data_IF_684350751377
#
_entry.id   IF_684350751377
#
_cell.length_a   1.000
_cell.length_b   1.000
_cell.length_c   1.000
_cell.angle_alpha   90.00
_cell.angle_beta   90.00
_cell.angle_gamma   90.00
#
_symmetry.space_group_name_H-M   'P 1'
#
loop_
_entity.id
_entity.type
_entity.pdbx_description
1 polymer ?
#
# COMPACT_ATOMS: atom_id res chain seq x y z
N UNK A 1 47.98 -13.25 -28.07
CA UNK A 1 47.19 -13.29 -28.78
C UNK A 1 46.14 -13.92 -27.31
N UNK A 2 45.57 -12.86 -26.91
CA UNK A 2 44.70 -12.99 -25.61
C UNK A 2 43.70 -14.41 -26.37
N UNK A 3 43.04 -14.86 -25.06
CA UNK A 3 42.44 -16.14 -25.64
C UNK A 3 40.63 -14.96 -25.48
N UNK A 4 39.96 -15.84 -26.46
CA UNK A 4 38.69 -15.18 -26.04
C UNK A 4 38.11 -15.19 -24.89
N UNK A 5 37.97 -15.87 -23.81
CA UNK A 5 37.31 -15.58 -22.50
C UNK A 5 38.39 -14.41 -21.64
N UNK A 6 39.97 -14.49 -21.69
CA UNK A 6 39.79 -12.99 -21.31
C UNK A 6 39.78 -12.01 -22.01
N UNK A 7 39.09 -11.16 -23.14
CA UNK A 7 38.09 -10.49 -23.82
C UNK A 7 37.09 -10.30 -23.11
N UNK A 8 35.94 -11.60 -22.69
CA UNK A 8 35.08 -11.69 -22.17
C UNK A 8 35.08 -11.08 -20.81
N UNK A 9 36.12 -11.70 -19.64
CA UNK A 9 36.44 -11.03 -18.76
C UNK A 9 36.23 -9.21 -18.71
N UNK A 10 37.19 -8.85 -19.95
CA UNK A 10 37.89 -7.68 -19.89
C UNK A 10 36.07 -6.75 -20.11
N UNK A 11 35.29 -6.93 -21.11
CA UNK A 11 34.35 -6.17 -21.33
C UNK A 11 33.25 -6.23 -20.37
N UNK A 12 32.96 -7.54 -19.38
CA UNK A 12 32.11 -7.33 -18.42
C UNK A 12 32.70 -6.32 -17.55
N UNK A 13 34.19 -6.47 -17.07
CA UNK A 13 34.48 -5.44 -15.87
C UNK A 13 34.29 -4.24 -16.29
N UNK A 14 34.45 -3.68 -18.08
CA UNK A 14 34.38 -2.19 -18.40
C UNK A 14 32.85 -2.07 -18.64
N UNK A 15 31.87 -3.14 -18.58
CA UNK A 15 30.60 -2.36 -18.53
C UNK A 15 30.18 -2.74 -16.87
N UNK A 16 30.65 -2.89 -16.44
CA UNK A 16 30.12 -2.99 -14.58
C UNK A 16 30.54 -1.20 -14.10
N UNK A 17 31.94 -1.07 -14.45
CA UNK A 17 32.63 0.27 -13.84
C UNK A 17 31.94 1.45 -14.52
N UNK A 18 31.23 1.10 -16.33
CA UNK A 18 30.66 2.14 -16.80
C UNK A 18 29.00 2.96 -16.24
N UNK A 19 28.69 1.40 -15.75
CA UNK A 19 27.36 1.34 -14.89
C UNK A 19 27.60 2.10 -13.60
N UNK A 20 28.30 2.06 -12.90
CA UNK A 20 28.60 2.60 -11.63
C UNK A 20 28.82 3.86 -11.54
N UNK A 21 29.62 4.32 -12.85
CA UNK A 21 30.34 5.73 -13.13
C UNK A 21 28.64 6.73 -13.42
N UNK A 22 27.77 5.96 -14.29
CA UNK A 22 26.69 6.59 -14.45
C UNK A 22 25.92 6.87 -13.20
N UNK A 23 25.45 5.80 -12.64
CA UNK A 23 25.17 5.84 -11.48
C UNK A 23 25.79 7.09 -10.17
N UNK A 24 26.90 7.38 -10.29
CA UNK A 24 27.64 8.38 -9.27
C UNK A 24 27.46 9.54 -9.96
N UNK A 25 27.40 9.79 -11.21
CA UNK A 25 27.64 11.13 -11.77
C UNK A 25 26.34 11.76 -11.43
N UNK A 26 24.83 10.85 -11.87
CA UNK A 26 23.13 11.07 -12.09
C UNK A 26 23.20 11.52 -10.30
N UNK A 27 23.75 11.11 -9.46
CA UNK A 27 23.52 11.42 -8.06
C UNK A 27 24.26 12.77 -7.32
N UNK A 28 24.88 13.38 -8.20
CA UNK A 28 25.19 15.05 -7.92
C UNK A 28 24.62 16.42 -8.96
N UNK A 29 23.83 16.97 -8.22
CA UNK A 29 23.07 18.21 -8.87
C UNK A 29 21.56 17.89 -9.00
N UNK A 30 20.89 17.80 -7.99
CA UNK A 30 19.60 17.97 -7.77
C UNK A 30 19.88 19.25 -6.60
N UNK A 31 19.59 20.44 -6.74
CA UNK A 31 18.65 21.32 -6.45
C UNK A 31 16.99 20.80 -5.41
N UNK A 32 17.34 20.98 -4.17
CA UNK A 32 16.07 20.76 -3.55
C UNK A 32 14.97 21.43 -3.95
N UNK A 33 14.12 20.42 -5.08
CA UNK A 33 12.83 21.19 -5.30
C UNK A 33 12.45 20.79 -4.30
N UNK A 34 11.51 21.96 -3.65
CA UNK A 34 10.35 21.78 -2.75
C UNK A 34 9.77 20.25 -2.77
N UNK A 35 9.50 19.62 -2.10
CA UNK A 35 9.03 18.23 -1.93
C UNK A 35 7.50 18.48 -1.96
N UNK A 36 6.64 17.88 -2.36
CA UNK A 36 5.22 18.54 -2.42
C UNK A 36 4.92 18.89 -1.29
N UNK A 37 4.05 19.73 -1.01
CA UNK A 37 3.96 20.06 0.34
C UNK A 37 2.77 19.07 0.60
N UNK A 38 3.15 18.28 1.91
CA UNK A 38 1.85 17.25 2.56
C UNK A 38 1.08 17.64 2.62
N UNK A 39 -0.44 18.27 1.66
CA UNK A 39 -1.64 18.60 2.63
C UNK A 39 -1.91 17.20 3.50
N UNK A 40 -1.93 17.47 4.67
CA UNK A 40 -3.21 16.50 5.50
C UNK A 40 -4.07 16.29 4.71
N UNK A 41 -3.74 14.69 4.84
CA UNK A 41 -5.19 13.70 4.26
C UNK A 41 -6.85 14.75 4.99
N UNK A 42 -7.39 15.36 4.03
CA UNK A 42 -8.62 15.66 4.58
C UNK A 42 -9.05 15.21 5.86
N UNK A 43 -9.12 15.85 6.93
CA UNK A 43 -10.08 14.86 8.11
C UNK A 43 -11.81 14.71 7.61
N UNK A 44 -11.81 13.59 7.55
CA UNK A 44 -13.44 13.15 7.44
C UNK A 44 -13.99 14.36 8.12
N UNK A 45 -15.29 14.99 7.47
CA UNK A 45 -16.28 15.53 8.07
C UNK A 45 -17.32 14.34 8.63
N UNK A 46 -16.42 13.83 9.97
CA UNK A 46 -16.99 12.68 10.91
C UNK A 46 -18.49 13.13 11.33
N UNK A 47 -19.27 14.34 11.17
CA UNK A 47 -21.07 14.39 11.52
C UNK A 47 -21.35 14.23 10.36
N UNK A 48 -21.61 13.93 8.82
CA UNK A 48 -21.78 13.76 7.80
C UNK A 48 -22.48 11.85 7.60
N UNK A 49 -20.67 11.77 8.11
CA UNK A 49 -20.50 10.35 7.31
C UNK A 49 -21.17 9.22 8.53
N UNK A 50 -21.05 10.12 10.02
CA UNK A 50 -21.53 9.33 11.47
C UNK A 50 -22.98 9.45 11.07
N UNK A 51 -23.86 10.24 10.24
CA UNK A 51 -24.92 10.82 10.32
C UNK A 51 -25.84 9.45 9.34
N UNK A 52 -25.10 9.26 8.10
CA UNK A 52 -24.88 8.67 7.43
C UNK A 52 -25.50 7.17 7.70
N UNK A 53 -24.49 6.68 8.33
CA UNK A 53 -23.94 5.29 8.53
C UNK A 53 -24.70 5.01 10.54
N UNK A 54 -24.69 5.83 10.68
CA UNK A 54 -25.28 5.62 12.33
C UNK A 54 -26.58 4.55 12.51
N UNK A 55 -27.51 4.70 11.45
CA UNK A 55 -28.68 4.08 11.49
C UNK A 55 -28.11 2.24 11.59
N UNK A 56 -27.03 2.32 11.36
CA UNK A 56 -26.36 1.15 10.77
C UNK A 56 -25.22 0.49 11.59
N UNK A 57 -25.39 1.17 13.01
CA UNK A 57 -24.42 0.33 14.07
C UNK A 57 -22.87 0.13 13.91
N UNK A 58 -22.16 0.55 12.55
CA UNK A 58 -21.43 0.04 11.80
C UNK A 58 -19.91 0.95 12.50
N UNK A 59 -19.93 1.91 12.75
CA UNK A 59 -19.31 2.99 12.89
C UNK A 59 -19.32 2.97 14.45
N UNK A 60 -18.26 2.71 15.19
CA UNK A 60 -17.51 2.61 16.36
C UNK A 60 -17.10 3.76 16.86
N UNK A 61 -16.45 4.75 15.68
CA UNK A 61 -16.32 5.90 16.34
C UNK A 61 -15.31 6.55 17.41
N UNK A 62 -15.15 5.27 18.57
CA UNK A 62 -14.15 5.77 19.56
C UNK A 62 -13.26 5.76 19.79
N UNK A 63 -12.55 5.47 18.40
CA UNK A 63 -11.10 5.48 18.21
C UNK A 63 -10.08 6.27 16.91
N UNK A 64 -11.83 6.99 16.58
CA UNK A 64 -11.28 7.65 15.25
C UNK A 64 -10.47 8.75 15.20
N UNK A 65 -10.13 9.65 16.35
CA UNK A 65 -8.65 9.96 16.14
C UNK A 65 -7.77 9.09 16.15
N UNK A 66 -7.51 8.25 16.97
CA UNK A 66 -5.95 7.35 16.31
C UNK A 66 -6.17 6.98 15.32
N UNK A 67 -7.14 6.49 14.89
CA UNK A 67 -6.99 6.32 13.13
C UNK A 67 -6.27 7.31 12.50
N UNK A 68 -7.26 8.65 12.34
CA UNK A 68 -6.56 9.35 11.86
C UNK A 68 -5.57 9.85 12.34
N UNK A 69 -5.12 9.79 13.34
CA UNK A 69 -3.50 10.46 13.66
C UNK A 69 -2.55 9.38 12.72
N UNK A 70 -2.84 8.28 13.17
CA UNK A 70 -1.75 7.19 12.07
C UNK A 70 -2.04 7.85 10.88
N UNK A 71 -3.07 7.94 10.13
CA UNK A 71 -3.57 8.02 9.02
C UNK A 71 -2.53 9.50 8.01
N UNK A 72 -2.37 10.07 9.14
CA UNK A 72 -1.56 11.50 8.88
C UNK A 72 -0.08 11.27 9.03
N UNK A 73 0.22 10.16 9.36
CA UNK A 73 1.88 9.96 9.21
C UNK A 73 2.12 8.70 8.12
N UNK A 74 1.20 8.84 7.51
CA UNK A 74 1.32 7.87 5.97
C UNK A 74 2.12 8.29 5.12
N UNK A 75 3.48 7.90 4.48
CA UNK A 75 4.70 8.25 3.66
C UNK A 75 3.97 8.84 2.52
N UNK A 76 4.62 10.37 2.48
CA UNK A 76 3.82 11.33 1.62
C UNK A 76 4.20 10.69 -0.15
N UNK A 77 5.05 9.37 -0.55
CA UNK A 77 4.88 9.08 -1.69
C UNK A 77 3.56 8.20 -1.74
N UNK A 78 2.75 7.61 -0.85
CA UNK A 78 1.51 6.86 -1.09
C UNK A 78 0.30 8.08 -1.08
N UNK A 79 0.69 9.36 -0.55
CA UNK A 79 -0.75 10.05 -0.08
C UNK A 79 -1.34 10.33 -2.13
N UNK A 80 -0.62 10.15 -3.18
CA UNK A 80 -1.43 10.32 -4.48
C UNK A 80 -2.76 9.16 -4.38
N UNK A 81 -2.41 7.88 -4.24
CA UNK A 81 -3.07 6.87 -4.17
C UNK A 81 -4.36 7.23 -3.28
N UNK A 82 -4.30 8.06 -2.30
CA UNK A 82 -5.55 8.18 -1.23
C UNK A 82 -6.11 9.41 -1.36
N UNK A 83 -6.32 9.91 -2.57
CA UNK A 83 -6.67 11.53 -2.63
C UNK A 83 -8.53 10.57 -2.84
N UNK A 84 -8.91 11.39 -2.08
CA UNK A 84 -10.51 11.39 -1.97
C UNK A 84 -10.93 10.24 -0.60
N UNK A 85 -10.01 9.72 -0.34
CA UNK A 85 -9.86 8.14 0.31
C UNK A 85 -10.43 8.48 1.87
N UNK A 86 -11.24 7.96 2.32
CA UNK A 86 -11.82 8.06 3.92
C UNK A 86 -11.32 7.15 4.77
N UNK A 87 -10.93 7.45 5.93
CA UNK A 87 -10.82 6.54 7.13
C UNK A 87 -11.71 6.39 8.24
N UNK A 88 -12.14 5.20 8.47
CA UNK A 88 -12.98 5.07 9.60
C UNK A 88 -12.77 4.08 10.63
N UNK A 89 -13.03 4.55 11.34
CA UNK A 89 -12.85 3.16 12.84
C UNK A 89 -14.57 2.81 12.90
N UNK A 90 -14.23 1.43 12.59
CA UNK A 90 -15.40 0.86 12.60
C UNK A 90 -15.13 -1.02 11.59
N UNK A 91 -16.43 -1.41 11.97
CA UNK A 91 -16.70 -2.89 11.38
C UNK A 91 -16.98 -2.48 10.32
N UNK A 92 -16.40 -2.57 8.88
CA UNK A 92 -16.85 -3.26 7.63
C UNK A 92 -18.21 -3.76 7.54
N UNK A 93 -19.14 -3.50 6.80
CA UNK A 93 -20.33 -4.33 6.72
C UNK A 93 -20.37 -5.78 5.99
N UNK A 94 -19.35 -5.77 5.26
CA UNK A 94 -18.74 -6.56 4.43
C UNK A 94 -18.08 -8.10 5.21
N UNK A 95 -17.08 -7.77 6.12
CA UNK A 95 -16.43 -8.12 6.95
C UNK A 95 -17.56 -8.94 7.56
N UNK A 96 -18.74 -8.13 8.22
CA UNK A 96 -19.19 -8.88 9.01
C UNK A 96 -20.27 -9.90 8.97
N UNK A 97 -20.86 -9.53 8.01
CA UNK A 97 -22.02 -10.53 6.75
C UNK A 97 -21.00 -11.53 6.83
N UNK A 98 -19.99 -11.45 5.60
CA UNK A 98 -19.69 -12.55 4.92
C UNK A 98 -18.16 -13.66 5.85
N UNK A 99 -17.36 -12.53 6.49
CA UNK A 99 -16.50 -13.82 7.75
C UNK A 99 -17.15 -14.04 8.76
N UNK A 100 -18.49 -13.40 8.92
CA UNK A 100 -19.10 -13.69 10.48
C UNK A 100 -18.46 -12.70 11.89
N UNK A 101 -17.67 -11.79 11.36
CA UNK A 101 -16.47 -11.64 12.10
C UNK A 101 -16.00 -9.97 11.47
N UNK A 102 -15.55 -8.97 13.00
CA UNK A 102 -15.14 -7.58 12.11
C UNK A 102 -13.49 -8.21 12.20
N UNK A 103 -12.98 -7.87 10.73
CA UNK A 103 -11.31 -7.65 10.45
C UNK A 103 -10.59 -6.79 11.21
N UNK A 104 -9.50 -6.66 11.03
CA UNK A 104 -8.50 -5.72 11.94
C UNK A 104 -8.55 -4.46 10.80
N UNK A 105 -8.87 -4.22 9.27
CA UNK A 105 -9.06 -3.40 8.61
C UNK A 105 -9.45 -4.14 7.38
N UNK A 106 -10.19 -3.05 6.64
CA UNK A 106 -10.84 -3.18 5.16
C UNK A 106 -10.85 -2.16 4.52
N UNK A 107 -9.96 -2.39 3.06
CA UNK A 107 -10.23 -1.12 1.91
C UNK A 107 -11.27 -1.45 1.19
N UNK A 108 -12.56 -0.66 0.84
CA UNK A 108 -13.71 -1.06 0.29
C UNK A 108 -13.72 0.50 -1.04
N UNK A 109 -13.16 -0.28 -2.05
CA UNK A 109 -12.70 0.57 -3.37
C UNK A 109 -14.37 1.49 -3.61
N UNK A 110 -15.10 0.29 -3.98
CA UNK A 110 -16.80 0.40 -4.50
C UNK A 110 -17.78 0.96 -3.38
N UNK A 111 -17.61 0.87 -2.24
CA UNK A 111 -18.55 1.04 -1.65
C UNK A 111 -20.15 -0.53 -1.52
N UNK A 112 -19.38 -1.37 -1.02
CA UNK A 112 -20.13 -2.42 -0.73
C UNK A 112 -20.87 -2.48 0.42
N UNK A 113 -22.48 -2.61 0.47
CA UNK A 113 -23.37 -2.66 1.52
C UNK A 113 -23.84 -4.20 1.71
N UNK A 114 -24.52 -4.64 2.63
CA UNK A 114 -25.22 -6.02 2.65
C UNK A 114 -26.08 -5.88 2.31
N UNK A 115 -26.99 -4.82 1.95
CA UNK A 115 -28.16 -4.90 1.28
C UNK A 115 -28.15 -4.03 -0.07
N UNK A 116 -27.33 -3.27 -0.75
CA UNK A 116 -27.20 -2.30 -2.22
C UNK A 116 -28.18 -1.23 -1.97
N UNK A 117 -28.47 -0.89 -0.77
CA UNK A 117 -29.30 0.53 -0.33
C UNK A 117 -28.77 1.36 0.37
N UNK A 118 -27.47 1.66 0.21
CA UNK A 118 -26.31 2.87 0.46
C UNK A 118 -25.38 2.88 -0.74
N UNK A 119 -25.62 1.81 -1.73
CA UNK A 119 -24.95 2.12 -3.10
C UNK A 119 -23.58 3.38 -3.27
N UNK A 120 -22.41 2.89 -3.17
CA UNK A 120 -21.49 3.53 -3.10
C UNK A 120 -21.10 4.61 -1.82
N UNK A 121 -22.13 4.84 -1.09
CA UNK A 121 -21.64 5.65 0.48
C UNK A 121 -20.62 5.61 0.67
N UNK A 122 -20.10 4.64 1.29
CA UNK A 122 -18.52 4.32 1.39
C UNK A 122 -17.40 3.58 0.33
N UNK A 123 -17.84 4.05 -0.66
CA UNK A 123 -16.74 4.08 -1.62
C UNK A 123 -15.40 4.96 -1.44
N UNK A 124 -13.97 4.08 -1.96
CA UNK A 124 -13.06 4.39 -1.42
C UNK A 124 -12.76 5.12 0.07
N UNK A 125 -13.08 4.16 0.96
CA UNK A 125 -13.09 4.02 2.33
C UNK A 125 -12.09 2.97 2.65
N UNK A 126 -11.30 3.51 3.62
CA UNK A 126 -10.35 2.17 4.54
C UNK A 126 -11.56 2.32 6.15
N UNK A 127 -11.05 0.91 6.14
CA UNK A 127 -11.67 0.79 7.62
C UNK A 127 -10.90 0.16 8.87
N UNK A 128 -10.93 0.62 10.40
CA UNK A 128 -9.87 0.01 10.77
C UNK A 128 -10.97 -0.59 12.06
N UNK A 129 -10.97 -1.35 12.72
CA UNK A 129 -11.52 -1.68 13.59
C UNK A 129 -10.93 -1.24 14.93
N UNK A 130 -12.02 -0.94 15.83
CA UNK A 130 -11.59 -1.31 17.13
C UNK A 130 -10.38 -1.76 18.07
N UNK A 131 -10.73 -3.14 17.53
CA UNK A 131 -9.69 -4.39 17.66
C UNK A 131 -8.30 -3.51 17.45
N UNK A 132 -7.85 -3.25 16.24
CA UNK A 132 -6.45 -3.30 15.83
C UNK A 132 -5.81 -2.07 16.54
N UNK A 133 -6.80 -1.41 17.18
CA UNK A 133 -6.63 0.05 18.32
C UNK A 133 -6.42 -0.90 19.33
N UNK A 134 -7.07 -1.67 20.15
CA UNK A 134 -7.02 -2.01 21.63
C UNK A 134 -5.72 -3.27 21.43
N UNK A 135 -5.68 -3.70 20.17
CA UNK A 135 -3.99 -4.68 20.47
C UNK A 135 -2.80 -3.82 19.46
N UNK A 136 -2.92 -2.34 19.46
CA UNK A 136 -1.94 -1.41 19.12
C UNK A 136 -1.56 -1.62 17.41
N UNK A 137 -1.99 -2.20 16.44
CA UNK A 137 -1.77 -2.89 15.85
C UNK A 137 -2.21 -1.44 14.40
N UNK A 138 -2.78 -0.99 15.04
CA UNK A 138 -3.29 0.62 13.62
C UNK A 138 -2.03 0.46 12.91
N UNK A 139 -1.24 0.97 13.27
CA UNK A 139 0.21 1.33 12.02
C UNK A 139 0.04 0.69 10.78
N UNK A 140 -0.02 -0.86 11.42
CA UNK A 140 0.62 -1.72 10.41
C UNK A 140 -0.97 -1.94 9.56
N UNK A 141 -1.66 -1.90 10.23
CA UNK A 141 -3.46 -2.43 10.08
C UNK A 141 -3.09 -1.31 8.36
N UNK A 142 -3.13 0.03 8.96
CA UNK A 142 -3.72 1.36 8.11
C UNK A 142 -2.29 1.36 7.04
N UNK A 143 -1.31 0.50 7.09
CA UNK A 143 -0.28 0.37 5.64
C UNK A 143 -0.59 -0.73 4.98
N UNK A 144 -1.23 -1.82 5.05
CA UNK A 144 -2.11 -2.98 4.59
C UNK A 144 -3.10 -2.31 4.24
N UNK A 145 -4.01 -2.04 4.56
CA UNK A 145 -4.85 -1.45 3.72
C UNK A 145 -4.66 -0.46 2.90
N UNK A 146 -3.84 0.52 2.69
CA UNK A 146 -3.35 1.52 1.95
C UNK A 146 -2.61 0.63 1.10
N UNK A 147 -1.66 -0.06 1.28
CA UNK A 147 -1.27 -0.92 -0.09
C UNK A 147 -2.78 -1.63 -1.01
N UNK A 148 -3.75 -1.93 -0.45
CA UNK A 148 -4.79 -2.55 -1.56
C UNK A 148 -5.21 -0.62 -2.18
N UNK A 149 -5.76 0.27 -1.40
CA UNK A 149 -5.77 1.25 -2.17
C UNK A 149 -5.04 1.57 -3.24
N UNK A 150 -3.33 1.94 -2.94
CA UNK A 150 -2.18 2.25 -3.82
C UNK A 150 -2.34 1.09 -4.87
N UNK A 151 -2.86 -0.46 -4.91
CA UNK A 151 -2.62 -1.08 -6.16
C UNK A 151 -4.20 -1.06 -6.43
N UNK A 152 -5.10 -0.55 -6.01
CA UNK A 152 -6.18 0.21 -6.89
C UNK A 152 -6.43 1.11 -7.80
N UNK A 153 -5.70 2.27 -7.00
CA UNK A 153 -5.85 3.64 -7.43
C UNK A 153 -4.66 3.86 -8.43
N UNK A 154 -3.32 3.25 -8.41
CA UNK A 154 -2.14 3.88 -8.95
C UNK A 154 -1.80 2.93 -10.10
N UNK A 155 -1.95 1.18 -9.71
CA UNK A 155 -1.29 0.33 -10.88
C UNK A 155 -1.99 0.14 -11.50
N UNK A 156 -3.64 -0.23 -11.52
CA UNK A 156 -4.27 -0.67 -12.16
C UNK A 156 -4.32 -0.22 -14.07
N UNK A 157 -3.94 1.22 -13.80
CA UNK A 157 -3.49 1.63 -15.44
C UNK A 157 -2.13 2.17 -15.42
N UNK A 158 -1.42 1.84 -14.50
CA UNK A 158 0.25 2.05 -14.69
C UNK A 158 0.85 1.09 -15.25
N UNK A 159 1.81 1.16 -16.25
CA UNK A 159 3.12 0.42 -17.12
C UNK A 159 4.14 0.42 -16.90
N UNK A 160 5.13 -0.57 -16.69
CA UNK A 160 6.67 -0.27 -16.71
C UNK A 160 6.78 0.24 -18.18
N UNK A 161 7.75 1.18 -18.48
CA UNK A 161 7.90 1.57 -19.92
C UNK A 161 8.27 0.40 -20.86
N UNK A 162 8.47 -0.85 -20.13
CA UNK A 162 9.27 -1.68 -21.46
C UNK A 162 8.50 -2.64 -21.53
N UNK A 163 7.32 -3.21 -20.75
CA UNK A 163 6.18 -3.85 -20.16
C UNK A 163 4.59 -3.34 -20.76
N UNK A 164 4.39 -2.93 -21.92
CA UNK A 164 3.14 -2.13 -22.40
C UNK A 164 1.51 -2.16 -22.32
N UNK A 165 2.43 -4.35 -22.21
CA UNK A 165 0.87 -5.07 -22.48
C UNK A 165 0.23 -5.39 -21.06
N UNK A 166 1.31 -5.01 -19.70
CA UNK A 166 1.08 -5.89 -18.89
C UNK A 166 1.11 -4.49 -17.30
N UNK A 167 0.00 -4.54 -16.70
CA UNK A 167 0.08 -3.63 -15.69
C UNK A 167 1.04 -3.44 -14.64
N UNK A 168 1.31 -2.67 -13.96
CA UNK A 168 2.27 -2.46 -12.39
C UNK A 168 1.80 -3.36 -11.66
N UNK A 169 0.51 -3.63 -11.45
CA UNK A 169 -0.78 -4.52 -10.63
C UNK A 169 -0.26 -6.30 -10.56
N UNK A 170 -0.38 -6.13 -11.67
CA UNK A 170 -0.25 -7.93 -12.63
C UNK A 170 1.04 -8.77 -12.44
N UNK A 171 1.82 -7.49 -12.79
CA UNK A 171 3.24 -8.15 -12.69
C UNK A 171 3.66 -8.23 -10.70
N UNK A 172 3.19 -7.58 -10.25
CA UNK A 172 3.39 -7.54 -8.79
C UNK A 172 2.49 -8.94 -8.38
N UNK A 173 1.09 -8.73 -8.60
CA UNK A 173 0.42 -9.82 -8.18
C UNK A 173 1.00 -11.32 -8.53
N UNK A 174 1.33 -11.25 -10.13
CA UNK A 174 2.33 -12.74 -9.96
C UNK A 174 3.41 -12.75 -9.41
N UNK A 175 4.37 -11.96 -8.45
CA UNK A 175 5.34 -12.09 -8.31
C UNK A 175 5.18 -12.48 -6.42
N UNK A 176 3.75 -12.05 -5.89
CA UNK A 176 3.39 -12.48 -4.84
C UNK A 176 2.55 -14.29 -4.67
N UNK A 177 2.34 -14.53 -5.96
CA UNK A 177 1.57 -16.20 -6.07
C UNK A 177 2.11 -17.17 -4.91
N UNK A 178 1.81 -17.33 -3.91
CA UNK A 178 2.37 -18.94 -3.03
C UNK A 178 1.02 -19.12 -2.23
N UNK A 179 1.04 -20.87 -3.02
CA UNK A 179 0.40 -21.77 -2.33
C UNK A 179 -1.17 -21.42 -2.63
N UNK A 180 -1.70 -20.91 -1.58
CA UNK A 180 -3.15 -21.08 -0.95
C UNK A 180 -3.56 -19.49 -1.11
N UNK A 181 -2.61 -18.88 -0.92
CA UNK A 181 -2.46 -17.43 -0.80
C UNK A 181 -2.81 -16.65 -1.30
N UNK A 182 -3.98 -15.62 -1.25
CA UNK A 182 -4.61 -14.52 -1.90
C UNK A 182 -2.96 -13.73 -2.33
N UNK A 183 -2.48 -13.23 -3.67
CA UNK A 183 -1.54 -12.81 -4.02
C UNK A 183 -1.83 -10.94 -3.00
N UNK A 184 -3.11 -10.48 -3.75
CA UNK A 184 -3.13 -9.18 -2.87
C UNK A 184 -3.11 -9.21 -1.92
N UNK A 185 -3.31 -10.03 -1.18
CA UNK A 185 -2.81 -9.86 0.97
C UNK A 185 -1.75 -9.22 1.54
N UNK A 186 -0.84 -10.40 0.02
CA UNK A 186 0.55 -10.61 0.51
C UNK A 186 1.72 -9.32 0.13
N UNK A 187 0.97 -8.46 -0.76
CA UNK A 187 1.52 -7.78 -1.71
C UNK A 187 0.90 -6.38 -0.92
N UNK A 188 -0.41 -6.11 -0.20
CA UNK A 188 -0.81 -5.24 0.89
C UNK A 188 0.32 -5.62 2.28
N UNK A 189 0.75 -6.88 2.97
CA UNK A 189 1.89 -6.88 3.42
C UNK A 189 2.98 -6.86 3.01
N UNK A 190 3.23 -6.75 2.27
CA UNK A 190 4.02 -5.91 1.55
C UNK A 190 4.39 -4.35 1.56
N UNK A 191 3.60 -3.75 1.65
CA UNK A 191 3.21 -2.52 2.17
C UNK A 191 3.99 -2.10 3.21
N UNK A 192 3.10 -2.69 4.18
CA UNK A 192 3.71 -2.51 5.85
C UNK A 192 5.16 -3.05 5.57
N UNK A 193 5.64 -3.99 5.87
CA UNK A 193 6.84 -4.18 5.22
C UNK A 193 7.81 -2.96 4.70
N UNK A 194 7.11 -2.48 2.84
CA UNK A 194 8.20 -1.53 2.22
C UNK A 194 7.77 -0.26 2.77
N UNK A 195 7.10 0.33 4.01
CA UNK A 195 6.98 1.64 4.14
C UNK A 195 6.34 2.37 5.94
N UNK A 196 6.48 1.11 6.50
CA UNK A 196 6.79 1.03 8.45
C UNK A 196 8.42 2.23 8.62
N UNK A 197 7.26 2.96 8.81
CA UNK A 197 8.23 4.03 10.21
C UNK A 197 8.61 3.98 11.57
N UNK A 198 7.33 3.59 12.04
CA UNK A 198 6.65 3.46 13.42
C UNK A 198 7.44 2.59 14.16
N UNK A 199 8.26 1.49 13.64
CA UNK A 199 8.88 0.53 14.56
C UNK A 199 9.83 -0.16 14.14
N UNK A 200 10.81 -1.20 14.82
CA UNK A 200 11.47 -2.00 14.28
C UNK A 200 10.56 -3.94 14.32
N UNK A 201 9.50 -3.57 14.75
CA UNK A 201 8.91 -4.90 14.59
C UNK A 201 7.56 -4.61 14.11
N UNK A 202 7.46 -5.27 13.24
CA UNK A 202 6.40 -4.93 11.58
C UNK A 202 5.06 -6.31 11.63
N UNK A 203 3.78 -5.92 12.37
CA UNK A 203 3.00 -7.08 11.74
C UNK A 203 2.75 -7.32 11.24
N UNK A 204 2.79 -8.47 10.09
CA UNK A 204 1.93 -8.86 9.15
C UNK A 204 1.50 -10.19 8.62
N UNK A 205 0.17 -9.98 8.81
CA UNK A 205 -0.69 -10.75 8.92
C UNK A 205 -0.75 -12.07 8.23
N UNK A 206 -1.07 -12.05 6.90
CA UNK A 206 -0.97 -12.87 5.49
C UNK A 206 1.24 -13.30 5.80
N UNK A 207 1.82 -12.68 5.88
CA UNK A 207 3.43 -13.59 5.63
C UNK A 207 3.73 -14.03 6.89
N UNK A 208 3.01 -14.01 8.15
CA UNK A 208 3.20 -15.10 9.35
C UNK A 208 2.13 -16.25 9.45
N UNK A 209 0.57 -16.05 8.92
CA UNK A 209 0.17 -17.23 8.31
C UNK A 209 0.43 -18.04 6.96
N UNK A 210 0.87 -17.72 6.02
CA UNK A 210 1.31 -18.45 4.94
C UNK A 210 3.14 -18.53 5.04
N UNK A 211 3.67 -18.17 6.21
CA UNK A 211 5.00 -18.53 6.67
C UNK A 211 6.13 -18.25 5.10
N UNK A 212 5.33 -16.83 4.51
CA UNK A 212 6.19 -15.81 3.48
C UNK A 212 7.03 -15.02 3.72
N UNK A 213 8.22 -14.46 2.99
CA UNK A 213 9.05 -13.57 3.55
C UNK A 213 9.44 -13.14 2.12
N UNK A 214 9.27 -11.45 2.15
CA UNK A 214 9.14 -11.06 0.79
C UNK A 214 10.54 -10.34 1.03
N UNK A 215 11.82 -10.66 -0.27
CA UNK A 215 12.66 -10.72 -0.41
C UNK A 215 12.88 -9.01 -0.35
N UNK A 216 14.42 -8.66 0.11
CA UNK A 216 14.79 -7.15 -0.40
C UNK A 216 14.12 -6.51 -1.39
N UNK A 217 14.47 -7.31 -2.78
CA UNK A 217 14.71 -6.85 -4.04
C UNK A 217 13.12 -6.68 -4.75
N UNK A 218 12.20 -7.36 -4.30
CA UNK A 218 10.86 -7.18 -3.95
C UNK A 218 10.72 -6.26 -3.62
N UNK A 219 10.95 -5.78 -2.19
CA UNK A 219 10.16 -4.46 -1.47
C UNK A 219 10.99 -3.45 -2.15
N UNK A 220 12.06 -3.56 -2.73
CA UNK A 220 12.79 -2.08 -3.56
C UNK A 220 11.61 -2.02 -5.03
N UNK A 221 11.38 -3.24 -5.95
CA UNK A 221 10.19 -3.34 -6.91
C UNK A 221 8.96 -2.34 -6.34
N UNK A 222 8.39 -2.49 -5.05
CA UNK A 222 6.97 -1.89 -4.99
C UNK A 222 7.40 -0.19 -4.65
N UNK A 223 8.64 0.24 -4.72
CA UNK A 223 8.94 1.34 -3.72
C UNK A 223 9.21 2.17 -5.30
N UNK A 224 9.72 1.36 -6.34
CA UNK A 224 10.42 1.81 -7.48
C UNK A 224 8.49 1.96 -8.48
N UNK A 225 7.78 1.37 -8.29
CA UNK A 225 6.30 0.97 -8.19
C UNK A 225 5.75 2.20 -8.18
N UNK A 226 5.62 2.41 -6.81
CA UNK A 226 5.02 3.60 -6.35
C UNK A 226 5.79 5.04 -6.97
N UNK A 227 6.84 5.42 -6.88
CA UNK A 227 7.12 6.47 -7.42
C UNK A 227 7.25 6.18 -8.86
N UNK A 228 6.99 5.34 -9.68
CA UNK A 228 7.11 5.11 -11.33
C UNK A 228 5.10 6.15 -11.45
N UNK A 229 4.66 5.02 -10.64
CA UNK A 229 3.04 5.64 -10.77
C UNK A 229 2.04 6.52 -10.21
N UNK A 230 3.14 7.17 -9.20
CA UNK A 230 2.58 8.61 -8.52
C UNK A 230 2.82 9.68 -9.42
N UNK A 231 3.72 9.78 -10.59
CA UNK A 231 4.11 11.07 -11.53
C UNK A 231 2.92 10.93 -12.52
#
# INVERSE_FOLDING_TARGET
MLTAAKLLVFLTALFVTFLLALVIVTSRGEAETPGPSSQPIAALNFASFHEAISGHRIVDGQHQEEVLRVANTIPPELQPALKGTEFVNGCHPWTTKELGDCAFGTYDPAGWDSDDTHGHEWANTIWVSSQAVRTGKVPDVVLHEVGHAVVHNLFDDCYFPKQAETTVKELLLQTFAHGDADPAELLADAFVVAFNTHSDEVHTYYFDQFNFQASKEVILKIRAAVWLCSK
#
